data_IF_236145881132
#
_entry.id   IF_236145881132
#
_cell.length_a   1.000
_cell.length_b   1.000
_cell.length_c   1.000
_cell.angle_alpha   90.00
_cell.angle_beta   90.00
_cell.angle_gamma   90.00
#
_symmetry.space_group_name_H-M   'P 1'
#
loop_
_entity.id
_entity.type
_entity.pdbx_description
1 polymer ?
#
# COMPACT_ATOMS: atom_id res chain seq x y z
N UNK A 1 13.03 2.52 -11.19
CA UNK A 1 12.64 2.02 -9.96
C UNK A 1 11.10 1.37 -9.75
N UNK A 2 10.83 0.08 -9.27
CA UNK A 2 9.12 -0.22 -9.70
C UNK A 2 8.90 0.22 -8.02
N UNK A 3 9.62 0.35 -6.76
CA UNK A 3 9.43 0.50 -5.32
C UNK A 3 9.14 2.13 -5.49
N UNK A 4 8.85 3.09 -6.31
CA UNK A 4 8.29 4.51 -6.08
C UNK A 4 6.98 4.52 -6.18
N UNK A 5 6.48 5.41 -4.89
CA UNK A 5 4.86 6.11 -5.57
C UNK A 5 5.03 6.35 -6.62
N UNK A 6 3.86 6.31 -7.43
CA UNK A 6 3.44 6.76 -8.24
C UNK A 6 3.41 8.57 -8.56
N UNK A 7 3.79 9.13 -9.76
CA UNK A 7 3.67 10.75 -9.91
C UNK A 7 2.84 11.40 -8.97
N UNK A 8 1.37 10.62 -9.51
CA UNK A 8 0.33 11.44 -8.73
C UNK A 8 -0.23 11.33 -7.57
N UNK A 9 0.44 10.73 -6.89
CA UNK A 9 -0.50 10.05 -5.73
C UNK A 9 0.41 12.00 -4.38
N UNK A 10 -0.76 12.45 -3.85
CA UNK A 10 -0.74 13.54 -3.25
C UNK A 10 0.00 12.44 -1.68
N UNK A 11 0.73 14.14 -1.36
CA UNK A 11 1.42 13.79 0.08
C UNK A 11 0.53 13.61 0.92
N UNK A 12 0.65 12.74 2.29
CA UNK A 12 0.01 12.26 3.28
C UNK A 12 0.56 12.41 4.30
N UNK A 13 -0.39 13.32 5.64
CA UNK A 13 0.48 14.09 6.52
C UNK A 13 2.04 14.57 6.24
N UNK A 14 2.50 15.30 5.26
CA UNK A 14 2.91 16.01 4.47
C UNK A 14 4.44 15.18 4.15
N UNK A 15 4.24 13.80 4.00
CA UNK A 15 5.33 13.01 3.49
C UNK A 15 4.64 12.33 2.80
N UNK A 16 5.70 11.08 2.12
CA UNK A 16 5.28 10.44 1.10
C UNK A 16 4.64 9.16 2.17
N UNK A 17 3.34 8.94 1.24
CA UNK A 17 2.65 7.61 1.68
C UNK A 17 3.27 6.80 1.72
N UNK A 18 4.31 5.92 1.56
CA UNK A 18 5.22 4.63 1.72
C UNK A 18 5.52 4.99 2.61
N UNK A 19 6.19 6.17 3.91
CA UNK A 19 6.69 6.24 4.47
C UNK A 19 6.16 5.81 5.93
N UNK A 20 4.65 5.40 5.60
CA UNK A 20 3.53 5.52 7.07
C UNK A 20 3.51 4.42 7.44
N UNK A 21 3.49 3.37 6.54
CA UNK A 21 3.41 1.90 6.78
C UNK A 21 4.30 1.30 6.39
N UNK A 22 5.13 0.15 7.02
CA UNK A 22 5.71 -0.52 6.61
C UNK A 22 5.44 -2.17 6.02
N UNK A 23 4.03 -2.03 5.99
CA UNK A 23 3.48 -3.14 5.39
C UNK A 23 3.45 -2.75 3.69
N UNK A 24 2.92 -1.75 3.56
CA UNK A 24 2.73 -1.43 2.38
C UNK A 24 4.08 -1.53 1.55
N UNK A 25 5.03 -1.36 2.23
CA UNK A 25 6.62 -1.23 1.36
C UNK A 25 6.72 -2.88 1.34
N UNK A 26 6.21 -3.72 1.71
CA UNK A 26 6.78 -4.86 1.61
C UNK A 26 5.78 -6.09 1.40
N UNK A 27 4.47 -5.97 1.55
CA UNK A 27 3.67 -6.96 0.95
C UNK A 27 2.59 -6.03 -0.01
N UNK A 28 2.63 -4.50 -0.43
CA UNK A 28 1.74 -3.77 -1.22
C UNK A 28 2.51 -3.58 -2.47
N UNK A 29 3.82 -3.99 -2.64
CA UNK A 29 4.53 -3.68 -3.52
C UNK A 29 4.01 -4.16 -5.21
N UNK A 30 3.69 -3.20 -6.13
CA UNK A 30 3.10 -3.41 -6.90
C UNK A 30 1.94 -3.68 -7.70
N UNK A 31 1.10 -3.50 -6.03
CA UNK A 31 -0.37 -3.55 -6.23
C UNK A 31 -0.99 -2.55 -7.24
N UNK A 32 -1.81 -2.77 -8.22
CA UNK A 32 -2.63 -1.55 -8.68
C UNK A 32 -3.91 -1.72 -7.38
N UNK A 33 -4.72 -0.29 -7.76
CA UNK A 33 -6.42 0.20 -7.37
C UNK A 33 -6.81 -1.36 -7.12
N UNK A 34 -7.23 -2.24 -8.44
CA UNK A 34 -7.91 -3.39 -8.54
C UNK A 34 -7.34 -4.50 -7.67
N UNK A 35 -5.88 -4.96 -7.57
CA UNK A 35 -5.24 -5.76 -6.78
C UNK A 35 -5.31 -5.86 -5.19
N UNK A 36 -5.65 -4.66 -5.39
CA UNK A 36 -5.84 -4.62 -3.27
C UNK A 36 -6.99 -5.34 -2.86
N UNK A 37 -7.98 -5.54 -3.31
CA UNK A 37 -8.75 -6.49 -3.13
C UNK A 37 -8.69 -7.64 -2.22
N UNK A 38 -8.18 -8.58 -3.69
CA UNK A 38 -7.21 -10.05 -3.67
C UNK A 38 -6.65 -9.82 -2.26
N UNK A 39 -5.83 -9.02 -2.09
CA UNK A 39 -4.73 -9.19 -1.43
C UNK A 39 -5.38 -8.83 0.40
N UNK A 40 -6.29 -7.83 0.18
CA UNK A 40 -7.57 -7.99 1.47
C UNK A 40 -8.24 -8.85 1.79
N UNK A 41 -8.25 -9.98 0.69
CA UNK A 41 -9.30 -10.60 1.41
C UNK A 41 -8.30 -12.08 1.92
N UNK A 42 -6.51 -12.29 1.66
CA UNK A 42 -5.41 -12.62 2.35
C UNK A 42 -5.71 -12.58 3.36
N UNK A 43 -6.03 -11.27 4.32
CA UNK A 43 -5.58 -10.90 5.65
C UNK A 43 -6.82 -11.04 6.47
N UNK A 44 -6.02 -11.83 7.34
CA UNK A 44 -6.97 -12.94 8.72
C UNK A 44 -6.32 -11.89 9.94
N UNK A 45 -7.30 -10.78 9.77
CA UNK A 45 -7.55 -10.24 10.58
C UNK A 45 -8.49 -9.46 11.48
N UNK A 46 -9.31 -9.60 11.00
CA UNK A 46 -10.86 -9.31 11.29
C UNK A 46 -12.09 -9.92 12.54
N UNK A 47 -11.44 -11.22 13.16
CA UNK A 47 -12.06 -12.17 13.95
C UNK A 47 -11.48 -11.83 15.56
N UNK A 48 -11.57 -11.11 16.52
CA UNK A 48 -11.23 -10.95 17.40
C UNK A 48 -12.11 -9.95 18.06
#
# INVERSE_FOLDING_TARGET
>A
MANRTVKDAHSIHGTNPQYLSKFWKEECFGLTAELVVDKAMELRNAMY
#
